data_IF_072292027055
#
_entry.id   IF_072292027055
#
_cell.length_a   1.000
_cell.length_b   1.000
_cell.length_c   1.000
_cell.angle_alpha   90.00
_cell.angle_beta   90.00
_cell.angle_gamma   90.00
#
_symmetry.space_group_name_H-M   'P 1'
#
loop_
_entity.id
_entity.type
_entity.pdbx_description
1 polymer ?
#
# COMPACT_ATOMS: atom_id res chain seq x y z
N UNK A 1 -1.49 19.43 -4.11
CA UNK A 1 -0.57 19.29 -2.61
C UNK A 1 -0.77 18.23 -2.15
N UNK A 2 -1.35 17.46 -2.59
CA UNK A 2 -0.61 15.91 -1.91
C UNK A 2 0.86 15.39 -2.85
N UNK A 3 0.44 15.90 -3.95
CA UNK A 3 1.96 14.94 -4.75
C UNK A 3 3.02 15.68 -4.04
N UNK A 4 3.53 17.10 -3.25
CA UNK A 4 4.43 18.11 -2.94
C UNK A 4 4.47 17.71 -1.35
N UNK A 5 3.56 16.71 -0.74
CA UNK A 5 3.58 15.97 0.48
C UNK A 5 4.38 15.00 0.36
N UNK A 6 4.28 14.27 -0.84
CA UNK A 6 5.08 12.89 -1.07
C UNK A 6 6.18 13.03 -1.64
N UNK A 7 7.16 14.33 -1.77
CA UNK A 7 7.95 15.22 -2.43
C UNK A 7 8.67 15.25 -3.67
N UNK A 8 7.64 15.01 -4.17
CA UNK A 8 7.58 15.33 -6.11
C UNK A 8 6.33 15.86 -6.56
N UNK A 9 6.55 16.80 -7.44
CA UNK A 9 5.75 18.06 -8.53
C UNK A 9 5.85 17.57 -9.49
N UNK A 10 4.97 17.37 -10.68
CA UNK A 10 5.10 17.35 -11.68
C UNK A 10 4.34 18.75 -12.22
N UNK A 11 5.57 19.04 -13.07
CA UNK A 11 4.79 20.08 -13.35
C UNK A 11 4.07 20.27 -14.78
N UNK A 12 3.17 22.03 -15.79
CA UNK A 12 2.47 21.58 -16.75
C UNK A 12 3.32 21.10 -17.79
N UNK A 13 4.47 21.15 -17.71
CA UNK A 13 5.33 21.05 -18.90
C UNK A 13 5.56 18.91 -19.05
N UNK A 14 4.93 18.32 -18.13
CA UNK A 14 5.69 17.03 -17.35
C UNK A 14 6.53 16.67 -16.76
N UNK A 15 7.30 17.36 -16.63
CA UNK A 15 8.73 17.36 -15.49
C UNK A 15 8.80 17.36 -14.45
N UNK A 16 9.22 16.30 -13.84
CA UNK A 16 9.33 16.21 -12.55
C UNK A 16 10.26 16.56 -11.58
N UNK A 17 9.94 17.67 -10.43
CA UNK A 17 10.50 17.99 -9.63
C UNK A 17 10.54 17.00 -8.15
N UNK A 18 11.70 16.84 -7.82
CA UNK A 18 12.09 16.31 -6.69
C UNK A 18 12.18 17.26 -5.67
N UNK A 19 11.08 17.34 -4.36
CA UNK A 19 10.95 18.07 -3.31
C UNK A 19 11.54 17.12 -1.97
N UNK A 20 12.33 17.58 -1.51
CA UNK A 20 12.99 17.32 -0.08
C UNK A 20 11.84 16.48 0.86
N UNK A 21 11.58 15.27 0.87
CA UNK A 21 10.73 14.63 1.40
C UNK A 21 11.50 13.63 2.36
N UNK A 22 11.17 13.38 3.84
CA UNK A 22 12.03 12.13 4.59
C UNK A 22 11.19 11.12 4.23
N UNK A 23 10.00 11.00 3.63
CA UNK A 23 8.78 10.07 3.42
C UNK A 23 9.30 8.59 3.41
N UNK A 24 10.29 9.03 2.37
CA UNK A 24 10.81 7.88 1.49
C UNK A 24 12.18 6.84 2.53
N UNK A 25 12.97 7.66 3.29
CA UNK A 25 13.35 7.70 4.30
C UNK A 25 12.90 6.89 5.48
N UNK A 26 11.57 7.74 5.96
CA UNK A 26 10.64 6.84 6.92
C UNK A 26 10.06 5.20 6.74
N UNK A 27 10.16 5.33 5.23
CA UNK A 27 9.44 4.37 4.50
C UNK A 27 10.76 3.29 4.85
N UNK A 28 11.62 3.40 4.36
CA UNK A 28 13.27 2.65 4.39
C UNK A 28 13.56 1.91 6.29
N UNK A 29 13.04 2.86 7.13
CA UNK A 29 13.57 2.71 8.29
C UNK A 29 12.03 1.58 8.71
N UNK A 30 11.59 1.71 8.26
CA UNK A 30 9.36 1.30 8.78
C UNK A 30 10.58 -0.47 8.16
N UNK A 31 11.07 -0.35 6.96
CA UNK A 31 11.10 -1.69 6.20
C UNK A 31 11.86 -2.46 6.67
N UNK A 32 12.90 -1.63 7.34
CA UNK A 32 14.15 -2.73 7.99
C UNK A 32 13.24 -3.17 9.51
N UNK A 33 12.49 -2.47 10.23
CA UNK A 33 11.87 -3.27 11.45
C UNK A 33 10.74 -4.54 10.73
N UNK A 34 10.32 -4.27 9.52
CA UNK A 34 9.40 -5.62 9.56
C UNK A 34 10.16 -6.85 9.47
N UNK A 35 9.51 -8.08 9.84
CA UNK A 35 9.69 -9.23 9.70
C UNK A 35 9.05 -9.53 9.09
N UNK A 36 9.35 -10.78 8.33
CA UNK A 36 8.12 -10.78 7.05
C UNK A 36 8.50 -10.79 6.24
N UNK A 37 6.35 -10.79 5.34
CA UNK A 37 6.14 -10.06 3.66
C UNK A 37 5.31 -8.58 4.57
N UNK A 38 5.76 -7.71 3.50
CA UNK A 38 4.96 -6.52 3.59
C UNK A 38 4.03 -6.09 2.31
N UNK A 39 3.19 -5.23 2.16
CA UNK A 39 2.43 -4.55 1.53
C UNK A 39 2.79 -3.42 1.58
N UNK A 40 3.30 -2.39 0.41
CA UNK A 40 3.42 -0.91 0.31
C UNK A 40 2.30 -0.31 -1.00
N UNK A 41 1.15 0.32 -0.58
CA UNK A 41 0.43 0.92 -1.00
C UNK A 41 0.77 2.45 -1.85
N UNK A 42 1.19 2.31 -2.84
CA UNK A 42 1.08 4.20 -3.44
C UNK A 42 -0.21 4.58 -4.24
N UNK A 43 -0.51 5.59 -4.54
CA UNK A 43 -1.60 6.28 -5.54
C UNK A 43 -0.97 6.81 -6.81
N UNK A 44 0.23 7.28 -6.84
CA UNK A 44 0.97 7.14 -7.68
C UNK A 44 2.42 6.51 -8.27
N UNK A 45 1.84 6.00 -9.80
CA UNK A 45 3.12 5.11 -10.24
C UNK A 45 4.24 5.17 -10.49
N UNK A 46 4.99 6.78 -10.08
CA UNK A 46 5.82 7.32 -10.19
C UNK A 46 6.83 6.91 -8.40
N UNK A 47 5.56 7.28 -7.42
CA UNK A 47 6.08 6.94 -6.26
C UNK A 47 6.26 5.26 -5.64
N UNK A 48 5.60 4.39 -6.91
CA UNK A 48 5.05 2.88 -6.86
C UNK A 48 6.97 2.58 -7.66
N UNK A 49 7.42 3.46 -8.84
CA UNK A 49 8.75 3.25 -9.06
C UNK A 49 9.89 3.41 -8.11
N UNK A 50 9.79 4.55 -7.64
CA UNK A 50 10.70 5.01 -6.62
C UNK A 50 10.74 4.41 -5.45
N UNK A 51 9.66 3.45 -4.89
CA UNK A 51 9.50 3.33 -4.02
C UNK A 51 10.57 1.46 -3.98
N UNK A 52 9.87 0.91 -5.14
CA UNK A 52 10.45 -0.40 -5.75
C UNK A 52 11.74 -0.25 -6.12
N UNK A 53 12.23 0.63 -6.62
CA UNK A 53 13.77 0.67 -6.71
C UNK A 53 14.97 0.57 -5.53
N UNK A 54 14.42 1.99 -4.71
CA UNK A 54 14.94 1.81 -3.18
C UNK A 54 14.79 0.58 -2.56
N UNK A 55 13.91 -0.21 -2.47
CA UNK A 55 13.61 -1.21 -1.89
C UNK A 55 14.49 -2.24 -2.20
N UNK A 56 14.89 -2.45 -3.96
CA UNK A 56 15.33 -2.96 -4.50
C UNK A 56 17.14 -2.97 -4.40
N UNK A 57 17.31 -1.55 -4.10
CA UNK A 57 18.83 -1.40 -3.68
C UNK A 57 19.01 -1.51 -2.55
N UNK A 58 18.07 -1.50 -1.53
CA UNK A 58 18.73 -1.84 0.03
C UNK A 58 18.50 -3.10 0.60
N UNK A 59 17.69 -4.49 0.07
CA UNK A 59 17.34 -5.30 0.03
C UNK A 59 17.47 -6.62 -0.84
N UNK A 60 17.12 -6.44 -2.03
CA UNK A 60 17.89 -7.18 -3.36
C UNK A 60 16.50 -6.98 -4.61
N UNK A 61 17.11 -6.99 -5.68
CA UNK A 61 16.33 -7.57 -7.01
C UNK A 61 15.07 -8.36 -6.60
N UNK A 62 15.16 -9.50 -5.93
CA UNK A 62 14.04 -10.63 -5.91
C UNK A 62 13.47 -10.24 -4.89
N UNK A 63 13.52 -9.48 -4.13
CA UNK A 63 12.84 -9.49 -2.37
C UNK A 63 11.75 -8.52 -3.08
N UNK A 64 11.41 -7.60 -3.90
CA UNK A 64 10.32 -6.40 -4.54
C UNK A 64 9.89 -6.87 -5.62
N UNK A 65 8.62 -7.14 -5.69
CA UNK A 65 7.81 -6.74 -7.07
C UNK A 65 6.93 -6.00 -6.79
N UNK A 66 6.53 -5.36 -8.35
CA UNK A 66 5.33 -4.43 -8.42
C UNK A 66 4.32 -4.92 -9.02
N UNK A 67 3.26 -4.40 -8.37
CA UNK A 67 2.01 -4.31 -9.04
C UNK A 67 0.88 -2.89 -9.37
N UNK A 68 0.92 -2.62 -10.72
CA UNK A 68 0.60 -1.57 -11.45
C UNK A 68 -0.75 -1.77 -12.84
N UNK A 69 -1.44 -0.78 -13.00
CA UNK A 69 -2.27 -1.45 -14.01
C UNK A 69 -1.84 -1.81 -15.13
N UNK A 70 -0.35 -1.57 -15.63
CA UNK A 70 -0.24 -2.49 -16.99
C UNK A 70 0.69 -3.73 -16.43
N UNK A 71 0.80 -3.80 -14.80
CA UNK A 71 1.09 -5.33 -14.54
C UNK A 71 0.08 -6.39 -15.76
N UNK A 72 0.81 -7.54 -16.44
CA UNK A 72 -0.16 -8.26 -17.18
C UNK A 72 -0.11 -9.33 -16.05
N UNK A 73 -1.96 -9.49 -16.58
CA UNK A 73 -2.73 -11.01 -15.57
C UNK A 73 -1.47 -11.75 -15.06
N UNK A 74 -1.29 -12.60 -16.10
CA UNK A 74 0.02 -13.44 -16.03
C UNK A 74 1.32 -13.55 -14.94
N UNK A 75 1.52 -12.35 -14.73
CA UNK A 75 2.68 -11.94 -14.32
C UNK A 75 2.00 -11.71 -12.49
N UNK A 76 0.86 -10.80 -12.65
CA UNK A 76 0.26 -11.20 -11.44
C UNK A 76 -0.29 -11.86 -10.54
N UNK A 77 -0.25 -13.12 -11.32
CA UNK A 77 -0.89 -14.69 -10.51
C UNK A 77 0.44 -15.19 -10.36
N UNK A 78 1.66 -15.08 -11.41
CA UNK A 78 3.47 -15.50 -10.68
C UNK A 78 3.61 -14.45 -9.45
N UNK A 79 3.55 -13.05 -9.41
CA UNK A 79 3.71 -12.46 -8.48
C UNK A 79 3.03 -12.69 -7.14
N UNK A 80 1.37 -13.37 -6.95
CA UNK A 80 0.84 -13.49 -5.79
C UNK A 80 1.77 -15.27 -5.34
N UNK A 81 1.70 -15.96 -6.58
CA UNK A 81 2.06 -17.20 -5.89
C UNK A 81 3.43 -17.54 -4.85
N UNK A 82 4.35 -16.32 -5.67
CA UNK A 82 5.43 -16.24 -5.39
C UNK A 82 5.90 -15.60 -3.86
N UNK A 83 4.70 -14.57 -3.95
CA UNK A 83 4.41 -14.13 -2.45
C UNK A 83 3.38 -14.59 -1.22
N UNK A 84 2.88 -15.55 -1.78
CA UNK A 84 1.84 -16.45 -0.54
C UNK A 84 3.09 -17.78 -0.68
N UNK A 85 4.37 -17.94 -1.04
CA UNK A 85 5.45 -19.16 -0.62
C UNK A 85 6.05 -18.27 0.25
N UNK A 86 6.14 -19.02 1.50
CA UNK A 86 6.83 -18.93 2.67
C UNK A 86 8.47 -18.91 2.16
N UNK A 87 8.56 -19.58 1.69
CA UNK A 87 9.84 -20.22 1.02
C UNK A 87 10.63 -19.03 -0.06
N UNK A 88 9.84 -18.16 -0.52
CA UNK A 88 10.16 -17.45 -1.13
C UNK A 88 11.25 -15.86 -1.11
N UNK A 89 12.25 -15.25 -1.27
CA UNK A 89 12.61 -14.34 -1.39
C UNK A 89 12.00 -13.14 -1.66
N UNK A 90 10.39 -13.39 -1.81
CA UNK A 90 9.46 -11.96 -1.97
C UNK A 90 9.25 -11.61 -1.16
N UNK A 91 9.43 -10.39 -0.51
CA UNK A 91 9.30 -9.91 0.50
C UNK A 91 8.10 -8.77 0.23
N UNK A 92 8.53 -7.73 0.18
CA UNK A 92 7.94 -6.72 -0.52
C UNK A 92 7.07 -6.80 -1.83
N UNK A 93 5.84 -6.53 -1.59
CA UNK A 93 4.64 -5.74 -3.13
C UNK A 93 4.37 -4.45 -2.83
N UNK A 94 4.87 -3.71 -4.18
CA UNK A 94 4.79 -2.01 -4.03
C UNK A 94 3.54 -1.93 -4.59
N UNK A 95 2.74 -1.42 -4.95
CA UNK A 95 1.78 -1.57 -5.74
C UNK A 95 0.33 0.05 -5.51
N UNK A 96 -0.59 0.28 -6.57
CA UNK A 96 -1.22 0.84 -6.23
C UNK A 96 -2.17 0.03 -5.73
N UNK A 97 -3.44 0.72 -4.67
CA UNK A 97 -4.37 0.04 -3.72
C UNK A 97 -5.60 -0.71 -5.14
N UNK A 98 -5.71 0.09 -5.82
CA UNK A 98 -6.66 -0.18 -6.74
C UNK A 98 -6.11 -1.44 -8.10
N UNK A 99 -5.17 -1.57 -7.63
CA UNK A 99 -4.30 -2.34 -8.96
C UNK A 99 -5.12 -4.22 -8.13
N UNK A 100 -5.01 -4.70 -9.71
CA UNK A 100 -5.38 -6.48 -9.07
C UNK A 100 -7.21 -6.57 -9.18
N UNK A 101 -7.95 -6.19 -9.72
CA UNK A 101 -9.06 -6.08 -9.74
C UNK A 101 -9.83 -6.78 -8.34
N UNK A 102 -11.03 -7.57 -8.34
CA UNK A 102 -11.58 -8.67 -8.02
C UNK A 102 -10.64 -9.52 -7.48
N UNK A 103 -9.91 -9.93 -5.76
CA UNK A 103 -9.81 -10.99 -5.61
C UNK A 103 -8.07 -11.44 -5.33
N UNK A 104 -7.06 -10.78 -5.35
CA UNK A 104 -6.07 -11.15 -4.95
C UNK A 104 -5.67 -11.20 -3.46
N UNK A 105 -5.59 -12.61 -3.71
CA UNK A 105 -5.26 -12.69 -2.10
C UNK A 105 -3.64 -12.99 -1.48
N UNK A 106 -3.43 -11.86 -0.46
CA UNK A 106 -2.19 -11.77 0.05
C UNK A 106 -1.78 -12.00 1.22
N UNK A 107 -2.31 -12.88 1.91
CA UNK A 107 -2.80 -13.47 3.48
C UNK A 107 -1.04 -13.73 4.02
N UNK A 108 -0.02 -13.99 2.99
CA UNK A 108 1.62 -13.90 3.64
C UNK A 108 1.79 -13.00 4.20
N UNK A 109 1.15 -11.70 3.64
CA UNK A 109 1.61 -10.46 4.35
C UNK A 109 0.87 -10.19 5.59
N UNK A 110 1.99 -9.17 6.73
CA UNK A 110 1.35 -9.47 8.22
C UNK A 110 1.86 -8.08 8.66
N UNK A 111 2.32 -7.26 7.38
CA UNK A 111 2.10 -5.78 7.64
C UNK A 111 1.92 -5.13 6.46
N UNK A 112 1.13 -4.22 6.11
CA UNK A 112 0.49 -2.82 5.18
C UNK A 112 1.11 -1.93 5.58
N UNK A 113 1.78 -1.26 4.24
CA UNK A 113 2.04 0.02 4.48
C UNK A 113 1.95 1.31 3.63
N UNK A 114 0.21 1.80 3.81
CA UNK A 114 -0.01 3.26 3.19
C UNK A 114 1.23 4.10 3.25
N UNK A 115 1.69 4.21 2.11
CA UNK A 115 2.64 5.43 1.55
C UNK A 115 2.21 6.62 1.24
N UNK A 116 0.92 6.78 0.95
CA UNK A 116 0.21 7.73 0.34
C UNK A 116 -1.65 7.05 0.41
N UNK A 117 -2.35 7.81 0.85
CA UNK A 117 -3.96 7.59 0.94
C UNK A 117 -5.01 8.28 -0.14
N UNK A 118 -6.12 8.05 -0.33
CA UNK A 118 -7.00 8.76 -0.97
C UNK A 118 -8.43 8.77 -0.11
N UNK A 119 -9.25 9.85 -0.66
CA UNK A 119 -11.02 9.76 0.47
C UNK A 119 -11.49 8.77 0.26
N UNK A 120 -11.30 7.58 -0.93
CA UNK A 120 -11.66 6.81 -1.22
C UNK A 120 -11.93 5.16 -0.06
N UNK A 121 -12.70 5.45 0.84
CA UNK A 121 -13.31 4.00 1.54
C UNK A 121 -13.34 2.90 1.18
N UNK A 122 -13.96 2.71 -0.03
CA UNK A 122 -14.01 1.79 -0.49
C UNK A 122 -12.99 1.00 -1.20
N UNK A 123 -11.94 1.98 -1.38
CA UNK A 123 -10.46 1.60 -2.09
C UNK A 123 -9.97 1.16 -0.63
N UNK A 124 -10.11 1.86 0.29
CA UNK A 124 -8.86 1.48 1.66
C UNK A 124 -9.18 0.20 2.25
N UNK A 125 -10.86 -0.07 2.19
CA UNK A 125 -11.54 -1.32 3.14
C UNK A 125 -11.00 -2.68 1.85
N UNK A 126 -11.04 -2.64 0.33
CA UNK A 126 -10.94 -3.26 0.01
C UNK A 126 -8.82 -4.18 -0.62
N UNK A 127 -8.58 -3.07 -0.56
CA UNK A 127 -6.64 -3.04 -0.41
C UNK A 127 -6.54 -3.45 1.17
N UNK A 128 -7.64 -3.33 2.41
CA UNK A 128 -7.17 -4.26 3.82
C UNK A 128 -7.33 -5.59 3.39
N UNK A 129 -8.14 -5.82 3.01
CA UNK A 129 -8.87 -7.36 2.86
C UNK A 129 -8.11 -8.13 2.05
N UNK A 130 -7.15 -7.47 1.34
CA UNK A 130 -6.28 -8.52 0.45
C UNK A 130 -5.34 -9.32 1.49
N UNK A 131 -5.23 -8.67 2.51
CA UNK A 131 -4.24 -8.86 3.69
C UNK A 131 -4.87 -9.84 4.81
N UNK A 132 -6.51 -9.15 4.99
CA UNK A 132 -7.06 -9.61 6.25
C UNK A 132 -7.93 -10.21 5.27
N UNK A 133 -7.99 -12.08 5.07
CA UNK A 133 -8.61 -12.67 4.62
C UNK A 133 -8.95 -13.66 4.92
N UNK A 134 -9.67 -14.81 4.78
CA UNK A 134 -10.11 -15.99 5.47
C UNK A 134 -8.35 -16.62 4.90
N UNK A 135 -8.02 -17.83 6.07
CA UNK A 135 -6.59 -18.32 5.88
C UNK A 135 -5.86 -17.52 6.47
N UNK A 136 -5.87 -15.98 6.36
CA UNK A 136 -4.94 -15.07 7.49
C UNK A 136 -4.72 -15.84 9.00
N UNK A 137 -3.61 -16.15 9.23
CA UNK A 137 -3.25 -16.86 10.72
C UNK A 137 -2.41 -15.66 11.70
N UNK A 138 -1.95 -14.84 10.97
CA UNK A 138 -1.45 -13.58 12.02
C UNK A 138 -1.91 -12.41 11.78
N UNK A 139 -1.75 -11.86 12.83
CA UNK A 139 -2.36 -10.67 13.24
C UNK A 139 -1.96 -9.47 11.96
N UNK A 140 -2.53 -8.76 11.12
CA UNK A 140 -1.93 -7.69 10.37
C UNK A 140 -2.01 -6.23 11.12
N UNK A 141 -0.47 -5.70 10.46
CA UNK A 141 -0.27 -4.40 11.11
C UNK A 141 -0.72 -3.56 9.90
N UNK A 142 -1.46 -2.29 10.36
CA UNK A 142 -1.29 -1.37 9.18
C UNK A 142 -0.74 0.10 9.65
N UNK A 143 0.27 0.54 8.76
CA UNK A 143 0.87 1.72 9.18
C UNK A 143 0.32 2.90 7.99
N UNK A 144 0.06 3.91 8.31
CA UNK A 144 0.09 5.15 7.77
C UNK A 144 1.03 6.00 7.58
N UNK A 145 1.62 6.22 6.39
CA UNK A 145 2.66 7.53 6.93
C UNK A 145 1.96 8.64 6.04
N UNK A 146 2.32 9.69 7.61
CA UNK A 146 1.60 11.16 7.30
C UNK A 146 2.66 11.79 7.25
N UNK A 147 2.20 12.96 6.64
CA UNK A 147 2.89 14.16 6.75
C UNK A 147 2.48 15.16 7.43
N UNK A 148 2.64 15.59 8.81
CA UNK A 148 1.74 16.67 9.43
C UNK A 148 1.59 17.69 9.06
N UNK A 149 -0.18 18.01 9.43
CA UNK A 149 -0.20 19.38 9.69
C UNK A 149 -0.65 19.73 7.81
N UNK A 150 -0.48 18.63 7.04
CA UNK A 150 -0.51 18.35 5.54
C UNK A 150 -2.09 17.77 5.20
N UNK A 151 -2.44 17.78 3.92
CA UNK A 151 -3.18 17.04 3.41
C UNK A 151 -3.67 15.36 3.96
N UNK A 152 -2.49 15.39 4.16
CA UNK A 152 -2.66 13.73 4.50
C UNK A 152 -3.13 13.02 5.56
N UNK A 153 -3.08 14.38 6.50
CA UNK A 153 -3.67 14.20 8.04
C UNK A 153 -5.48 14.14 8.01
N UNK A 154 -5.86 15.34 7.11
CA UNK A 154 -7.40 15.50 7.05
C UNK A 154 -8.14 14.13 6.18
N UNK A 155 -6.98 13.56 4.99
CA UNK A 155 -7.27 12.02 4.10
C UNK A 155 -7.68 11.25 5.32
N UNK A 156 -6.60 10.91 6.06
CA UNK A 156 -6.93 9.57 7.24
C UNK A 156 -7.78 9.75 7.98
N UNK A 157 -8.35 11.26 8.52
CA UNK A 157 -9.27 11.12 9.69
C UNK A 157 -10.28 12.06 8.91
N UNK A 158 -10.77 11.82 7.64
CA UNK A 158 -11.55 11.60 6.77
C UNK A 158 -11.87 9.76 7.04
N UNK A 159 -11.22 9.31 6.87
CA UNK A 159 -11.03 7.30 6.28
C UNK A 159 -11.50 7.11 7.64
N UNK A 160 -11.09 7.28 9.03
CA UNK A 160 -11.11 6.92 10.25
C UNK A 160 -12.70 7.60 10.67
N UNK A 161 -13.19 8.95 10.22
CA UNK A 161 -14.54 9.42 10.51
C UNK A 161 -15.16 8.32 9.45
N UNK A 162 -15.22 7.76 8.35
CA UNK A 162 -16.01 7.30 7.53
C UNK A 162 -16.08 5.87 8.19
N UNK A 163 -15.28 5.46 8.70
CA UNK A 163 -15.01 3.83 9.72
C UNK A 163 -16.46 3.86 9.91
N UNK A 164 -15.85 4.75 11.16
CA UNK A 164 -16.70 5.03 12.85
C UNK A 164 -18.13 4.92 12.24
N UNK A 165 -18.27 6.14 11.46
CA UNK A 165 -19.68 6.08 10.95
C UNK A 165 -20.45 4.99 10.42
N UNK A 166 -19.92 4.41 9.48
CA UNK A 166 -19.92 2.86 8.93
C UNK A 166 -20.16 1.29 10.08
N UNK A 167 -19.45 1.68 11.21
CA UNK A 167 -19.67 0.99 12.21
C UNK A 167 -20.83 1.00 13.16
N UNK A 168 -21.11 2.49 13.16
CA UNK A 168 -22.33 3.03 13.99
C UNK A 168 -23.35 2.36 13.05
N UNK A 169 -23.53 2.38 11.90
CA UNK A 169 -25.14 1.96 10.77
C UNK A 169 -25.20 0.99 11.39
N UNK A 170 -24.12 0.13 10.58
CA UNK A 170 -24.65 -1.15 10.24
C UNK A 170 -23.77 -2.01 11.14
N UNK A 171 -23.15 -1.85 12.04
CA UNK A 171 -22.28 -2.87 13.12
C UNK A 171 -20.97 -3.94 12.44
N UNK A 172 -20.92 -4.70 13.23
CA UNK A 172 -20.15 -5.76 12.85
C UNK A 172 -20.04 -5.98 11.20
N UNK A 173 -21.49 -6.18 10.98
CA UNK A 173 -22.08 -7.12 9.95
C UNK A 173 -21.73 -6.44 8.54
N UNK A 174 -21.65 -5.14 8.53
CA UNK A 174 -21.31 -4.16 7.54
C UNK A 174 -19.76 -4.23 6.87
N UNK A 175 -18.97 -5.03 7.93
CA UNK A 175 -17.41 -5.24 6.95
C UNK A 175 -17.44 -6.63 6.28
N UNK A 176 -18.91 -7.43 6.52
CA UNK A 176 -19.40 -8.76 5.73
C UNK A 176 -19.79 -8.36 4.82
N UNK A 177 -20.58 -7.14 4.75
CA UNK A 177 -21.04 -6.82 3.30
C UNK A 177 -20.53 -6.12 2.09
N UNK A 178 -19.19 -5.51 2.73
CA UNK A 178 -18.58 -4.85 1.54
C UNK A 178 -17.64 -5.86 1.03
N UNK A 179 -17.17 -6.82 1.72
CA UNK A 179 -16.05 -8.00 1.27
C UNK A 179 -17.16 -9.26 0.11
#
# INVERSE_FOLDING_TARGET
LQQICLGSLTDDDGEVHDLRSNRQSELMDICDEIQGKAIIWATWTQDIRSIADALRDRFSVPAVATLHGETPDSERQQIVERFQDQQSDLRFIVGHPKTGGYGLTLTAANTVVYFSNSYDLELRLQSEDRAHRIGQENKVTYIDLISPTTIDEKIVDALRSKIRIADKILGEEARNWLS
#
